data_IF_103265213369
#
_entry.id   IF_103265213369
#
_cell.length_a   1.000
_cell.length_b   1.000
_cell.length_c   1.000
_cell.angle_alpha   90.00
_cell.angle_beta   90.00
_cell.angle_gamma   90.00
#
_symmetry.space_group_name_H-M   'P 1'
#
loop_
_entity.id
_entity.type
_entity.pdbx_description
1 polymer ?
#
# COMPACT_ATOMS: atom_id res chain seq x y z
N UNK A 1 10.48 -4.68 -0.49
CA UNK A 1 10.56 -4.30 1.15
C UNK A 1 11.71 -5.44 1.97
N UNK A 2 10.71 -6.70 1.21
CA UNK A 2 10.94 -8.14 2.05
C UNK A 2 12.80 -8.12 2.12
N UNK A 3 13.22 -8.09 1.42
CA UNK A 3 15.01 -8.10 0.88
C UNK A 3 16.39 -8.07 1.91
N UNK A 4 15.57 -6.90 2.89
CA UNK A 4 16.76 -6.66 4.11
C UNK A 4 17.08 -7.55 4.78
N UNK A 5 18.05 -8.01 4.89
CA UNK A 5 18.71 -8.95 5.34
C UNK A 5 18.70 -10.43 4.77
N UNK A 6 18.26 -10.46 3.40
CA UNK A 6 18.50 -12.19 2.44
C UNK A 6 19.74 -12.45 2.50
N UNK A 7 20.92 -11.84 2.05
CA UNK A 7 21.75 -11.70 1.35
C UNK A 7 22.95 -12.76 2.81
N UNK A 8 22.68 -12.06 3.84
CA UNK A 8 23.36 -12.43 4.93
C UNK A 8 22.43 -13.90 5.70
N UNK A 9 21.42 -13.95 5.54
CA UNK A 9 20.44 -15.07 5.86
C UNK A 9 21.05 -16.27 4.51
N UNK A 10 21.20 -15.93 3.70
CA UNK A 10 21.27 -16.92 2.61
C UNK A 10 22.74 -17.57 2.76
N UNK A 11 23.09 -16.13 3.01
CA UNK A 11 24.72 -17.18 3.61
C UNK A 11 25.16 -18.07 4.67
N UNK A 12 24.39 -17.60 5.57
CA UNK A 12 24.31 -17.74 6.83
C UNK A 12 23.99 -19.58 6.87
N UNK A 13 22.71 -19.81 6.08
CA UNK A 13 21.81 -20.78 6.75
C UNK A 13 22.73 -22.16 5.19
N UNK A 14 23.58 -21.59 4.30
CA UNK A 14 24.56 -22.11 3.54
C UNK A 14 26.17 -22.35 3.59
N UNK A 15 26.52 -22.19 4.54
CA UNK A 15 27.70 -21.89 5.36
C UNK A 15 29.03 -21.29 4.63
N UNK A 16 28.66 -20.16 4.17
CA UNK A 16 29.20 -19.22 2.96
C UNK A 16 29.11 -20.23 1.55
N UNK A 17 28.64 -21.21 1.18
CA UNK A 17 28.58 -21.93 -0.03
C UNK A 17 27.75 -20.64 -1.18
N UNK A 18 26.72 -20.01 -0.75
CA UNK A 18 25.75 -19.40 -1.75
C UNK A 18 26.35 -17.89 -1.34
N UNK A 19 25.79 -16.99 -2.39
CA UNK A 19 25.98 -15.92 -2.43
C UNK A 19 24.76 -14.93 -3.18
N UNK A 20 24.25 -13.85 -3.22
CA UNK A 20 23.36 -13.37 -3.91
C UNK A 20 23.55 -11.69 -3.94
N UNK A 21 23.83 -11.28 -5.61
CA UNK A 21 23.74 -9.98 -5.41
C UNK A 21 22.42 -9.25 -5.70
N UNK A 22 21.97 -8.23 -5.22
CA UNK A 22 20.37 -7.30 -5.34
C UNK A 22 20.84 -6.28 -6.33
N UNK A 23 20.08 -6.18 -7.38
CA UNK A 23 19.65 -5.22 -8.62
C UNK A 23 18.87 -4.74 -8.48
N UNK A 24 18.59 -3.12 -8.66
CA UNK A 24 16.95 -2.80 -8.54
C UNK A 24 16.75 -3.12 -10.25
N UNK A 25 15.45 -3.83 -10.75
CA UNK A 25 15.24 -3.50 -12.11
C UNK A 25 13.81 -3.17 -12.04
N UNK A 26 12.80 -3.67 -11.53
CA UNK A 26 11.52 -3.64 -11.52
C UNK A 26 10.35 -2.88 -10.62
N UNK A 27 9.30 -2.52 -11.09
CA UNK A 27 8.24 -1.93 -10.08
C UNK A 27 7.18 -3.01 -10.26
N UNK A 28 6.62 -3.39 -9.58
CA UNK A 28 5.09 -4.15 -9.02
C UNK A 28 4.14 -3.53 -8.50
N UNK A 29 2.96 -3.79 -8.62
CA UNK A 29 1.88 -3.48 -7.98
C UNK A 29 1.75 -4.03 -6.75
N UNK A 30 1.38 -3.18 -5.49
CA UNK A 30 1.25 -3.89 -4.05
C UNK A 30 -0.14 -4.28 -3.99
N UNK A 31 -0.11 -5.75 -3.63
CA UNK A 31 -1.26 -6.30 -3.26
C UNK A 31 -2.10 -5.44 -2.04
N UNK A 32 -3.62 -5.58 -2.33
CA UNK A 32 -4.69 -4.80 -1.84
C UNK A 32 -5.13 -3.60 -2.49
N UNK A 33 -6.30 -2.88 -1.87
CA UNK A 33 -6.79 -1.69 -1.90
C UNK A 33 -6.09 -0.35 -0.98
N UNK A 34 -5.30 0.60 -1.08
CA UNK A 34 -4.79 1.41 -0.35
C UNK A 34 -5.78 2.57 0.38
N UNK A 35 -7.49 2.34 -0.55
CA UNK A 35 -7.88 3.18 -0.07
C UNK A 35 -9.11 2.78 1.06
N UNK A 36 -8.99 1.28 0.98
CA UNK A 36 -10.12 0.81 1.65
C UNK A 36 -10.21 1.05 3.27
N UNK A 37 -11.27 1.55 3.99
CA UNK A 37 -10.66 2.01 5.49
C UNK A 37 -11.43 0.71 6.52
N UNK A 38 -12.03 0.04 5.68
CA UNK A 38 -12.46 -0.95 6.51
C UNK A 38 -11.34 -1.73 7.10
N UNK A 39 -10.13 -1.78 6.77
CA UNK A 39 -8.93 -2.65 6.91
C UNK A 39 -8.31 -1.73 8.39
N UNK A 40 -8.31 -2.20 9.38
CA UNK A 40 -7.62 -1.66 10.49
C UNK A 40 -6.01 -2.36 10.66
N UNK A 41 -5.05 -1.09 10.65
CA UNK A 41 -3.75 -1.56 10.79
C UNK A 41 -3.25 -1.55 12.76
N UNK A 42 -3.11 -2.89 12.65
CA UNK A 42 -2.55 -3.23 14.12
C UNK A 42 -0.89 -3.18 14.53
N UNK A 43 -0.73 -2.22 15.45
CA UNK A 43 0.31 -1.74 15.89
C UNK A 43 1.58 -3.03 15.93
N UNK A 44 2.65 -3.29 15.52
CA UNK A 44 3.73 -3.78 16.05
C UNK A 44 3.12 -5.39 15.46
N UNK A 45 2.38 -6.03 14.43
CA UNK A 45 2.09 -6.64 13.83
C UNK A 45 1.83 -6.80 12.55
N UNK A 46 3.05 -7.81 11.09
CA UNK A 46 2.68 -7.57 10.33
C UNK A 46 1.30 -8.33 9.46
N UNK A 47 0.76 -7.49 8.71
CA UNK A 47 -0.50 -7.68 7.59
C UNK A 47 -0.24 -8.43 6.69
N UNK A 48 -1.65 -9.34 6.34
CA UNK A 48 -1.91 -9.95 5.71
C UNK A 48 -1.69 -9.40 4.19
N UNK A 49 -1.29 -10.31 2.90
CA UNK A 49 -0.66 -9.80 2.26
C UNK A 49 -1.88 -8.99 1.27
N UNK A 50 -2.83 -9.04 1.15
CA UNK A 50 -4.13 -8.43 0.43
C UNK A 50 -4.06 -7.01 1.95
N UNK A 51 -3.91 -6.79 2.40
CA UNK A 51 -3.76 -5.34 3.16
C UNK A 51 -2.78 -4.72 3.32
N UNK A 52 -1.36 -5.27 2.76
CA UNK A 52 -0.54 -4.34 2.45
C UNK A 52 -0.35 -3.17 1.67
N UNK A 53 -1.25 -2.79 0.77
CA UNK A 53 -1.73 -1.56 0.26
C UNK A 53 -2.04 0.16 0.80
N UNK A 54 -2.48 -0.60 1.92
CA UNK A 54 -3.14 0.10 2.66
C UNK A 54 -2.32 0.78 4.27
N UNK A 55 -1.79 -0.89 4.71
CA UNK A 55 -0.93 -0.78 5.39
C UNK A 55 0.13 1.01 5.10
N UNK A 56 1.17 0.22 4.01
CA UNK A 56 2.04 0.90 3.03
C UNK A 56 1.28 2.44 3.13
N UNK A 57 0.24 3.00 2.53
CA UNK A 57 0.08 3.93 2.17
C UNK A 57 -0.22 5.10 3.45
N UNK A 58 -0.68 4.22 4.90
CA UNK A 58 -0.88 4.43 5.94
C UNK A 58 0.91 5.14 6.82
N UNK A 59 1.47 3.88 6.81
CA UNK A 59 2.66 4.25 7.68
C UNK A 59 3.52 5.58 6.84
N UNK A 60 3.55 4.97 5.40
CA UNK A 60 4.21 6.50 4.53
C UNK A 60 3.33 7.84 4.86
N UNK A 61 2.47 8.29 4.94
CA UNK A 61 1.36 9.37 5.24
C UNK A 61 1.77 9.52 6.90
N UNK A 62 2.02 8.81 7.84
CA UNK A 62 1.73 8.64 9.30
C UNK A 62 3.27 9.77 9.13
N UNK A 63 4.54 8.83 8.68
CA UNK A 63 5.67 9.33 8.89
C UNK A 63 5.83 11.07 8.19
N UNK A 64 4.90 11.30 6.90
CA UNK A 64 4.82 12.69 6.19
C UNK A 64 4.58 13.82 7.07
N UNK A 65 3.77 13.05 8.14
CA UNK A 65 2.77 14.27 8.90
C UNK A 65 1.53 14.33 8.10
N UNK A 66 0.84 13.79 7.09
CA UNK A 66 -0.26 13.70 6.71
C UNK A 66 -1.34 12.79 7.02
N UNK A 67 -2.47 13.61 7.12
CA UNK A 67 -3.87 12.82 7.51
C UNK A 67 -3.79 11.00 6.83
N UNK A 68 -4.09 9.95 7.68
CA UNK A 68 -4.25 8.83 6.92
C UNK A 68 -4.87 8.61 6.14
N UNK A 69 -6.09 9.50 6.08
CA UNK A 69 -7.32 9.14 4.85
C UNK A 69 -6.40 10.24 3.63
N UNK A 70 -6.86 9.48 3.06
CA UNK A 70 -7.15 10.06 1.53
C UNK A 70 -8.36 11.05 0.89
N UNK A 71 -8.31 12.22 0.95
CA UNK A 71 -9.85 13.01 0.72
C UNK A 71 -9.55 13.64 -0.58
N UNK A 72 -10.75 13.45 -1.87
CA UNK A 72 -10.67 14.12 -2.57
C UNK A 72 -10.97 15.64 -2.54
N UNK A 73 -12.20 15.89 -1.39
CA UNK A 73 -12.75 16.60 -1.43
C UNK A 73 -11.52 18.38 -1.02
N UNK A 74 -10.56 18.07 -1.15
CA UNK A 74 -9.17 18.95 -0.75
C UNK A 74 -8.80 19.75 -2.04
N UNK A 75 -9.18 18.74 -3.59
CA UNK A 75 -8.33 18.57 -4.77
C UNK A 75 -9.42 19.19 -5.57
N UNK A 76 -10.94 19.22 -5.43
CA UNK A 76 -11.85 19.25 -6.13
C UNK A 76 -12.68 20.05 -6.19
N UNK A 77 -13.44 21.17 -6.53
CA UNK A 77 -14.70 22.11 -6.19
C UNK A 77 -15.93 21.57 -6.47
N UNK A 78 -16.80 21.62 -5.47
CA UNK A 78 -18.03 21.41 -5.00
C UNK A 78 -18.71 20.61 -6.39
N UNK A 79 -18.86 21.76 -7.58
CA UNK A 79 -19.58 21.30 -8.74
C UNK A 79 -18.82 19.81 -9.34
N UNK A 80 -17.37 19.66 -9.36
CA UNK A 80 -17.16 18.56 -10.14
C UNK A 80 -17.41 17.74 -8.86
N UNK A 81 -17.26 17.28 -7.60
CA UNK A 81 -17.51 16.83 -6.57
C UNK A 81 -18.84 16.02 -6.50
N UNK A 82 -19.95 16.82 -6.80
CA UNK A 82 -21.48 16.41 -7.00
C UNK A 82 -21.68 15.44 -8.56
N UNK A 83 -20.84 15.81 -9.63
CA UNK A 83 -20.54 14.91 -10.88
C UNK A 83 -20.26 13.57 -10.48
N UNK A 84 -19.16 13.22 -9.88
CA UNK A 84 -18.98 12.79 -9.53
C UNK A 84 -19.39 11.23 -8.45
N UNK A 85 -20.38 11.95 -7.87
CA UNK A 85 -21.14 11.23 -6.87
C UNK A 85 -22.11 10.85 -7.71
N UNK A 86 -22.39 11.31 -8.43
CA UNK A 86 -23.96 11.35 -9.77
C UNK A 86 -23.37 10.24 -10.33
N UNK A 87 -22.26 9.98 -10.82
CA UNK A 87 -21.37 8.63 -11.51
C UNK A 87 -21.32 7.31 -10.84
N UNK A 88 -20.98 7.44 -9.67
CA UNK A 88 -20.69 6.17 -8.89
C UNK A 88 -22.04 5.42 -8.30
N UNK A 89 -23.01 6.33 -8.23
CA UNK A 89 -24.85 6.43 -8.17
C UNK A 89 -24.86 5.66 -9.16
N UNK A 90 -24.65 5.88 -10.57
CA UNK A 90 -25.18 5.36 -11.69
C UNK A 90 -24.44 3.83 -11.61
N UNK A 91 -23.23 3.80 -11.40
CA UNK A 91 -22.72 2.75 -11.88
C UNK A 91 -22.94 1.35 -11.01
N UNK A 92 -23.25 1.92 -9.55
CA UNK A 92 -23.67 1.06 -8.73
C UNK A 92 -25.36 0.83 -8.79
N UNK A 93 -25.80 1.14 -9.62
CA UNK A 93 -27.59 0.79 -10.05
C UNK A 93 -27.26 0.15 -11.13
N UNK A 94 -26.56 0.53 -12.30
CA UNK A 94 -26.55 -0.60 -13.68
C UNK A 94 -25.96 -2.06 -13.42
N UNK A 95 -25.48 -1.88 -12.24
CA UNK A 95 -25.81 -3.75 -11.87
C UNK A 95 -26.72 -4.23 -10.80
#
# INVERSE_FOLDING_TARGET
>A
MDSFGFETDLRTHSQGQAFCLLVFNHWQMVPGDPLDRSIQIQPLVPQPATHLAREFMIKTRRRKGLNEDVSINKFFDDPMLLELAKQDVMLNYAL
#
